data_IF_094919416694
#
_entry.id   IF_094919416694
#
_cell.length_a   1.000
_cell.length_b   1.000
_cell.length_c   1.000
_cell.angle_alpha   90.00
_cell.angle_beta   90.00
_cell.angle_gamma   90.00
#
_symmetry.space_group_name_H-M   'P 1'
#
loop_
_entity.id
_entity.type
_entity.pdbx_description
1 polymer ?
#
# COMPACT_ATOMS: atom_id res chain seq x y z
N UNK A 1 -7.81 21.79 -87.45
CA UNK A 1 -7.18 20.28 -87.27
C UNK A 1 -6.92 20.76 -85.60
N UNK A 2 -6.76 20.86 -84.83
CA UNK A 2 -6.32 20.97 -83.78
C UNK A 2 -5.66 19.49 -82.89
N UNK A 3 -4.76 19.41 -82.64
CA UNK A 3 -4.29 18.04 -81.85
C UNK A 3 -4.18 18.59 -80.45
N UNK A 4 -4.81 18.48 -79.75
CA UNK A 4 -4.25 18.91 -78.18
C UNK A 4 -3.58 17.70 -77.56
N UNK A 5 -2.59 18.10 -77.03
CA UNK A 5 -1.17 17.11 -76.38
C UNK A 5 -1.77 17.42 -75.04
N UNK A 6 -2.19 16.00 -74.37
CA UNK A 6 -2.53 16.17 -72.84
C UNK A 6 -0.92 15.77 -72.17
N UNK A 7 -0.42 16.26 -71.88
CA UNK A 7 0.73 16.15 -70.84
C UNK A 7 0.28 15.37 -69.89
N UNK A 8 0.46 14.39 -69.45
CA UNK A 8 0.44 13.09 -67.97
C UNK A 8 1.74 13.80 -67.27
N UNK A 9 1.25 14.56 -65.76
CA UNK A 9 2.22 14.58 -64.56
C UNK A 9 2.03 13.70 -64.11
N UNK A 10 2.92 12.64 -64.05
CA UNK A 10 3.28 11.47 -62.77
C UNK A 10 3.81 12.56 -61.66
N UNK A 11 3.02 12.81 -60.51
CA UNK A 11 3.24 13.07 -59.31
C UNK A 11 4.05 12.06 -58.37
N UNK A 12 5.43 11.81 -58.78
CA UNK A 12 6.07 10.55 -57.30
C UNK A 12 5.98 11.28 -56.16
N UNK A 13 4.89 10.45 -55.69
CA UNK A 13 4.61 11.10 -54.04
C UNK A 13 6.21 10.09 -53.31
N UNK A 14 7.16 10.95 -52.74
CA UNK A 14 8.15 10.29 -51.71
C UNK A 14 7.31 10.40 -50.48
N UNK A 15 7.29 8.93 -49.71
CA UNK A 15 6.98 8.89 -48.35
C UNK A 15 8.05 8.57 -47.50
N UNK A 16 8.13 9.89 -47.05
CA UNK A 16 8.90 10.19 -45.89
C UNK A 16 8.51 9.12 -44.56
N UNK A 17 8.62 7.71 -44.77
CA UNK A 17 8.36 6.99 -43.48
C UNK A 17 9.27 7.82 -42.10
N UNK A 18 8.98 8.90 -41.15
CA UNK A 18 9.74 9.11 -40.40
C UNK A 18 9.51 7.95 -39.34
N UNK A 19 10.85 7.37 -39.45
CA UNK A 19 11.12 6.17 -38.06
C UNK A 19 11.25 6.70 -36.59
N UNK A 20 10.21 7.23 -36.03
CA UNK A 20 10.26 7.47 -34.89
C UNK A 20 11.48 6.33 -33.70
N UNK A 21 12.18 6.20 -33.63
CA UNK A 21 12.46 5.57 -32.19
C UNK A 21 12.32 6.36 -31.36
N UNK A 22 11.25 5.11 -30.77
CA UNK A 22 11.30 5.24 -29.25
C UNK A 22 12.14 4.60 -28.36
N UNK A 23 12.75 6.07 -28.10
CA UNK A 23 13.96 6.23 -26.74
C UNK A 23 13.23 5.24 -25.50
N UNK A 24 14.07 4.60 -24.77
CA UNK A 24 14.17 3.89 -23.71
C UNK A 24 13.08 4.44 -22.86
N UNK A 25 11.64 3.53 -22.23
CA UNK A 25 11.06 4.00 -21.95
C UNK A 25 11.44 3.64 -20.65
N UNK A 26 12.12 4.97 -19.70
CA UNK A 26 11.67 4.95 -18.21
C UNK A 26 10.62 4.49 -17.48
N UNK A 27 10.54 3.02 -17.01
CA UNK A 27 9.74 2.32 -16.09
C UNK A 27 10.31 2.68 -14.88
N UNK A 28 9.26 4.00 -14.10
CA UNK A 28 9.12 4.38 -13.28
C UNK A 28 9.70 2.87 -11.66
N UNK A 29 10.32 2.72 -11.02
CA UNK A 29 10.72 1.60 -9.93
C UNK A 29 9.52 1.96 -9.23
N UNK A 30 8.89 0.67 -8.00
CA UNK A 30 7.89 1.10 -7.67
C UNK A 30 8.41 1.61 -6.35
N UNK A 31 7.51 2.42 -6.12
CA UNK A 31 7.92 3.14 -5.15
C UNK A 31 7.77 2.51 -3.51
N UNK A 32 8.08 2.85 -2.38
CA UNK A 32 7.90 1.71 -1.44
C UNK A 32 6.53 1.51 -0.95
N UNK A 33 6.15 0.29 -0.87
CA UNK A 33 4.58 -0.14 -1.11
C UNK A 33 4.03 0.23 0.27
N UNK A 34 2.89 0.81 0.37
CA UNK A 34 1.81 1.38 1.30
C UNK A 34 0.73 0.94 1.15
N UNK A 35 -0.09 0.43 3.00
CA UNK A 35 -1.35 0.42 2.79
C UNK A 35 -1.63 0.71 4.33
N UNK A 36 -3.20 1.48 3.64
CA UNK A 36 -4.01 1.96 4.70
C UNK A 36 -5.13 0.86 5.60
N UNK A 37 -5.35 0.67 6.50
CA UNK A 37 -5.77 0.01 7.42
C UNK A 37 -6.86 0.46 8.82
N UNK A 38 -8.10 0.24 8.53
CA UNK A 38 -8.80 0.71 9.83
C UNK A 38 -9.00 0.12 10.96
N UNK A 39 -9.15 -0.09 12.20
CA UNK A 39 -9.12 -1.04 12.97
C UNK A 39 -10.18 -0.62 14.42
N UNK A 40 -11.42 -0.92 14.36
CA UNK A 40 -11.98 -0.57 15.29
C UNK A 40 -11.89 -1.36 16.58
N UNK A 41 -11.50 -0.49 17.92
CA UNK A 41 -11.64 -1.04 19.00
C UNK A 41 -12.73 -0.93 19.91
N UNK A 42 -13.31 -2.17 20.58
CA UNK A 42 -13.91 -2.12 21.57
C UNK A 42 -14.43 -3.17 22.26
N UNK A 43 -14.61 -3.36 23.35
CA UNK A 43 -14.78 -4.51 24.68
C UNK A 43 -14.90 -5.63 24.59
N UNK A 44 -13.75 -6.79 23.72
CA UNK A 44 -12.59 -6.68 24.38
C UNK A 44 -11.93 -7.14 23.10
N UNK A 45 -11.97 -6.64 21.96
CA UNK A 45 -11.87 -6.70 20.32
C UNK A 45 -11.17 -5.63 19.86
N UNK A 46 -10.32 -6.11 18.60
CA UNK A 46 -10.18 -5.11 17.44
C UNK A 46 -11.19 -6.43 16.12
N UNK A 47 -11.53 -4.87 15.17
CA UNK A 47 -12.18 -5.63 13.94
C UNK A 47 -11.14 -4.74 12.87
N UNK A 48 -10.72 -4.79 12.17
CA UNK A 48 -10.11 -6.50 11.75
C UNK A 48 -9.20 -6.70 13.26
N UNK A 49 -9.34 -8.34 13.53
CA UNK A 49 -8.09 -8.70 14.47
C UNK A 49 -7.01 -9.40 13.71
N UNK A 50 -6.74 -9.21 12.24
CA UNK A 50 -6.09 -10.01 11.60
C UNK A 50 -5.64 -9.17 10.57
N UNK A 51 -4.60 -8.50 10.51
CA UNK A 51 -3.74 -7.44 8.89
C UNK A 51 -3.15 -8.40 8.93
N UNK A 52 -3.38 -8.27 7.09
CA UNK A 52 -2.00 -9.42 6.32
C UNK A 52 -1.85 -8.18 5.51
N UNK A 53 0.02 -8.31 5.49
CA UNK A 53 1.15 -7.42 4.73
C UNK A 53 2.18 -8.09 4.17
N UNK A 54 3.42 -7.72 3.67
CA UNK A 54 4.25 -7.83 3.44
C UNK A 54 5.75 -7.34 4.23
N UNK A 55 6.72 -7.93 4.11
CA UNK A 55 8.06 -7.27 4.70
C UNK A 55 8.49 -5.72 3.11
N UNK A 56 8.42 -4.54 4.66
CA UNK A 56 8.86 -3.72 3.42
C UNK A 56 7.79 -2.27 3.30
N UNK A 57 6.09 -2.96 3.37
CA UNK A 57 5.11 -2.13 3.33
C UNK A 57 5.29 -0.98 4.67
N UNK A 58 4.81 -0.04 4.51
CA UNK A 58 4.17 0.80 5.24
C UNK A 58 2.67 0.89 5.40
N UNK A 59 1.89 -0.09 6.59
CA UNK A 59 1.37 0.19 7.40
C UNK A 59 1.01 1.65 7.67
N UNK A 60 -0.66 2.42 7.49
CA UNK A 60 -1.04 3.60 8.01
C UNK A 60 -2.15 3.14 8.53
N UNK A 61 -2.19 3.01 9.75
CA UNK A 61 -3.08 1.93 10.93
C UNK A 61 -4.43 3.37 11.58
N UNK A 62 -5.32 3.47 11.05
CA UNK A 62 -6.11 4.36 11.61
C UNK A 62 -6.93 3.75 12.53
N UNK A 63 -7.10 4.59 14.02
CA UNK A 63 -7.42 3.39 15.23
C UNK A 63 -8.93 4.13 15.70
N UNK A 64 -10.13 3.56 15.76
CA UNK A 64 -11.14 3.96 16.71
C UNK A 64 -11.93 3.15 17.14
N UNK A 65 -12.82 3.98 18.05
CA UNK A 65 -13.28 3.06 19.43
C UNK A 65 -14.61 3.28 19.35
N UNK A 66 -15.17 2.34 19.24
CA UNK A 66 -17.01 2.24 19.42
C UNK A 66 -17.57 1.79 20.98
N UNK A 67 -16.45 2.41 21.88
CA UNK A 67 -17.02 2.57 22.99
C UNK A 67 -15.88 3.21 24.18
N UNK A 68 -15.18 3.20 24.43
CA UNK A 68 -14.41 3.31 26.00
C UNK A 68 -12.89 3.69 25.19
N UNK A 69 -12.44 4.82 25.80
CA UNK A 69 -11.03 4.64 25.92
C UNK A 69 -10.19 3.34 25.61
N UNK A 70 -9.61 3.19 24.65
CA UNK A 70 -8.57 2.17 24.45
C UNK A 70 -6.59 2.22 23.92
N UNK A 71 -6.04 1.35 24.04
CA UNK A 71 -4.74 1.64 23.82
C UNK A 71 -4.66 0.57 22.47
N UNK A 72 -3.11 0.88 22.15
CA UNK A 72 -3.05 -0.22 20.95
C UNK A 72 -1.32 0.08 20.95
N UNK A 73 -0.62 -1.22 21.13
CA UNK A 73 0.75 -1.28 20.75
C UNK A 73 0.83 -2.90 20.22
N UNK A 74 2.00 -2.47 19.50
CA UNK A 74 2.60 -3.46 18.78
C UNK A 74 3.83 -4.38 19.72
N UNK A 75 3.93 -5.41 19.96
CA UNK A 75 4.87 -5.57 20.70
C UNK A 75 6.41 -5.96 19.67
N UNK A 76 7.17 -5.77 20.65
CA UNK A 76 8.93 -5.43 20.22
C UNK A 76 8.97 -4.92 19.22
N UNK A 77 7.77 -3.55 18.93
CA UNK A 77 8.06 -2.54 18.77
C UNK A 77 8.09 -0.78 19.66
N UNK A 78 8.36 -0.05 18.76
CA UNK A 78 8.01 1.18 19.46
C UNK A 78 6.72 1.80 19.41
N UNK A 79 5.80 1.30 18.34
CA UNK A 79 4.26 1.67 18.16
C UNK A 79 3.49 1.77 19.77
N UNK A 80 3.26 2.43 19.67
CA UNK A 80 2.15 2.37 20.95
C UNK A 80 1.25 4.06 20.74
N UNK A 81 -0.22 3.94 21.01
CA UNK A 81 -0.86 4.76 20.86
C UNK A 81 -2.52 4.76 21.95
N UNK A 82 -2.62 5.82 22.10
CA UNK A 82 -4.30 5.96 23.26
C UNK A 82 -5.19 6.00 21.86
N UNK A 83 -6.23 5.24 21.69
CA UNK A 83 -7.17 5.51 21.34
C UNK A 83 -8.55 5.92 21.73
N UNK A 84 -8.94 7.54 21.77
CA UNK A 84 -9.88 7.92 22.09
C UNK A 84 -11.24 7.48 22.60
N UNK A 85 -12.34 7.86 23.13
CA UNK A 85 -13.33 7.00 22.91
C UNK A 85 -14.02 7.01 21.76
N UNK A 86 -15.57 6.46 21.61
CA UNK A 86 -16.25 6.69 21.01
C UNK A 86 -16.53 8.69 20.40
N UNK A 87 -16.45 9.09 18.84
CA UNK A 87 -16.71 10.03 19.13
C UNK A 87 -15.73 11.58 18.97
N UNK A 88 -14.75 11.12 19.83
CA UNK A 88 -13.63 11.70 20.52
C UNK A 88 -12.46 11.64 19.90
N UNK A 89 -12.53 11.32 18.64
CA UNK A 89 -11.04 11.50 17.74
C UNK A 89 -10.84 10.40 16.94
N UNK A 90 -9.39 9.93 16.62
CA UNK A 90 -9.19 8.88 15.81
C UNK A 90 -7.84 8.97 16.51
N UNK A 91 -6.56 7.49 16.45
CA UNK A 91 -5.28 7.71 16.62
C UNK A 91 -4.58 6.97 15.18
N UNK A 92 -3.65 7.35 15.03
CA UNK A 92 -3.46 6.75 13.71
C UNK A 92 -1.46 6.73 13.97
N UNK A 93 -1.33 5.41 13.87
CA UNK A 93 -0.02 4.97 14.16
C UNK A 93 0.19 4.11 12.46
N UNK A 94 2.49 4.58 12.24
CA UNK A 94 2.70 3.88 11.34
C UNK A 94 3.50 2.44 11.70
N UNK A 95 3.40 1.74 10.57
CA UNK A 95 4.36 0.14 10.94
C UNK A 95 5.05 0.14 9.61
N UNK A 96 6.38 -0.26 9.56
CA UNK A 96 6.82 -1.18 8.74
C UNK A 96 7.51 -2.30 9.04
N UNK A 97 7.06 -3.66 8.71
CA UNK A 97 7.76 -4.60 9.18
C UNK A 97 8.87 -4.71 8.25
N UNK A 98 10.45 -5.16 9.24
CA UNK A 98 11.37 -5.53 8.60
C UNK A 98 11.78 -6.69 8.00
N UNK A 99 10.78 -7.72 8.78
CA UNK A 99 11.25 -9.28 8.42
C UNK A 99 9.95 -9.73 8.39
N UNK A 100 9.20 -11.36 7.64
CA UNK A 100 8.46 -11.56 7.85
C UNK A 100 7.91 -12.58 9.00
N UNK A 101 6.72 -12.26 9.30
CA UNK A 101 6.33 -13.06 10.84
C UNK A 101 4.99 -12.86 11.07
N UNK A 102 4.69 -13.31 12.55
CA UNK A 102 3.34 -12.26 13.26
C UNK A 102 3.24 -11.58 14.20
N UNK A 103 3.55 -10.14 14.17
CA UNK A 103 3.60 -9.43 14.94
C UNK A 103 2.08 -9.40 15.90
N UNK A 104 1.95 -9.52 17.29
CA UNK A 104 0.99 -9.37 17.97
C UNK A 104 0.43 -8.03 18.42
N UNK A 105 -0.47 -7.47 18.61
CA UNK A 105 -0.55 -6.05 18.88
C UNK A 105 -2.06 -6.48 19.94
N UNK A 106 -1.72 -5.73 20.73
CA UNK A 106 -2.64 -5.61 22.42
C UNK A 106 -3.27 -4.64 22.58
N UNK A 107 -4.38 -4.17 23.07
CA UNK A 107 -4.73 -3.14 24.30
C UNK A 107 -3.83 -2.59 25.30
N UNK A 108 -3.32 -1.06 25.12
CA UNK A 108 -2.27 -0.67 25.88
C UNK A 108 -2.81 -0.49 27.18
N UNK A 109 -4.38 0.27 26.98
CA UNK A 109 -5.01 0.95 28.21
C UNK A 109 -6.56 -0.09 28.72
N UNK A 110 -5.93 -0.07 30.36
CA UNK A 110 -7.15 -0.69 30.83
C UNK A 110 -8.85 -0.12 30.66
N UNK A 111 -9.27 -1.01 29.53
CA UNK A 111 -10.67 -0.54 29.29
C UNK A 111 -11.63 -1.66 29.86
N UNK A 112 -11.18 -2.78 31.23
CA UNK A 112 -12.08 -3.38 32.03
C UNK A 112 -11.70 -4.88 31.75
N UNK A 113 -12.85 -5.67 32.46
CA UNK A 113 -11.95 -7.01 33.01
C UNK A 113 -11.88 -7.76 32.14
N UNK A 114 -12.07 -7.89 30.28
CA UNK A 114 -11.24 -8.45 29.57
C UNK A 114 -9.85 -7.54 28.79
N UNK A 115 -9.47 -6.64 29.37
CA UNK A 115 -8.48 -6.18 28.65
C UNK A 115 -7.24 -6.98 28.68
N UNK A 116 -7.32 -8.06 29.43
CA UNK A 116 -5.60 -8.89 28.84
C UNK A 116 -5.85 -9.70 27.69
N UNK A 117 -7.15 -9.84 27.38
CA UNK A 117 -7.73 -10.97 25.98
C UNK A 117 -7.90 -9.84 24.88
N UNK A 118 -7.81 -8.63 24.91
CA UNK A 118 -7.80 -7.89 23.61
C UNK A 118 -6.75 -7.88 22.50
N UNK A 119 -6.45 -8.56 22.20
CA UNK A 119 -5.25 -8.64 21.04
C UNK A 119 -5.92 -9.03 19.46
N UNK A 120 -4.53 -8.87 18.70
CA UNK A 120 -4.98 -8.87 17.31
C UNK A 120 -3.39 -9.27 16.79
N UNK A 121 -3.24 -9.66 15.30
CA UNK A 121 -1.92 -9.66 14.90
C UNK A 121 -1.93 -9.12 12.85
N UNK A 122 -0.95 -8.48 12.97
CA UNK A 122 -0.49 -8.03 11.81
C UNK A 122 0.38 -9.51 11.21
N UNK A 123 0.16 -10.29 10.17
CA UNK A 123 0.72 -11.04 9.64
C UNK A 123 1.56 -10.68 8.64
N UNK A 124 3.12 -10.86 8.53
CA UNK A 124 3.75 -9.95 7.25
C UNK A 124 4.80 -11.61 6.87
N UNK A 125 4.03 -11.63 4.99
CA UNK A 125 4.43 -12.02 4.02
C UNK A 125 5.84 -12.06 4.10
N UNK A 126 6.82 -12.38 3.47
CA UNK A 126 7.78 -12.38 3.03
C UNK A 126 7.70 -10.98 1.45
N UNK A 127 8.84 -10.64 1.52
CA UNK A 127 8.51 -9.09 0.41
C UNK A 127 8.76 -10.59 -0.89
N UNK A 128 7.51 -9.82 -1.87
CA UNK A 128 7.55 -10.29 -3.01
C UNK A 128 9.40 -10.56 -3.88
N UNK A 129 9.31 -11.66 -4.28
CA UNK A 129 11.08 -11.84 -4.53
C UNK A 129 11.31 -11.06 -5.96
N UNK A 130 11.87 -10.25 -5.60
CA UNK A 130 11.95 -8.81 -7.37
C UNK A 130 12.46 -10.13 -8.57
N UNK A 131 11.94 -9.42 -9.55
CA UNK A 131 11.84 -10.27 -10.77
C UNK A 131 13.47 -10.82 -10.65
N UNK A 132 14.08 -11.83 -11.07
CA UNK A 132 15.54 -12.33 -11.12
C UNK A 132 16.35 -10.87 -11.75
N UNK A 133 17.03 -10.34 -11.40
CA UNK A 133 18.12 -9.61 -12.29
C UNK A 133 18.90 -10.45 -13.23
N UNK A 134 18.09 -10.46 -14.30
CA UNK A 134 18.90 -11.39 -16.04
C UNK A 134 20.02 -11.40 -15.54
N UNK A 135 20.26 -12.59 -15.69
CA UNK A 135 21.77 -13.42 -15.96
C UNK A 135 22.40 -12.74 -17.01
N UNK A 136 23.60 -12.01 -17.01
CA UNK A 136 24.29 -11.31 -18.27
C UNK A 136 25.75 -12.83 -18.16
#
# INVERSE_FOLDING_TARGET
MRMLVIALFVFMGASDALSRSAGPRHVPLPGPASQAVDIQAERFQFTPSEVKTTVGTTLTIRLTSDDTDHGFRILGTSVNASIPKRSRGTATVTFTPDKPGRYTFECSHVCGAGHSFMRGAIVVAPAAAGAPAGDR
#
